data_IF_018388658102
#
_entry.id   IF_018388658102
#
_cell.length_a   1.000
_cell.length_b   1.000
_cell.length_c   1.000
_cell.angle_alpha   90.00
_cell.angle_beta   90.00
_cell.angle_gamma   90.00
#
_symmetry.space_group_name_H-M   'P 1'
#
loop_
_entity.id
_entity.type
_entity.pdbx_description
1 polymer ?
#
# COMPACT_ATOMS: atom_id res chain seq x y z
N UNK A 1 7.98 -16.75 -33.98
CA UNK A 1 7.96 -15.63 -33.04
C UNK A 1 6.27 -15.49 -33.03
N UNK A 2 5.85 -16.09 -31.60
CA UNK A 2 4.72 -15.45 -30.98
C UNK A 2 5.13 -16.05 -29.64
N UNK A 3 5.93 -15.73 -28.86
CA UNK A 3 5.83 -16.00 -27.28
C UNK A 3 5.06 -14.65 -25.98
N UNK A 4 3.90 -14.66 -26.92
CA UNK A 4 3.27 -13.33 -26.04
C UNK A 4 1.90 -13.96 -25.42
N UNK A 5 1.38 -15.01 -25.41
CA UNK A 5 0.01 -15.26 -25.28
C UNK A 5 0.29 -15.61 -23.84
N UNK A 6 1.00 -15.92 -22.66
CA UNK A 6 0.84 -16.92 -21.37
C UNK A 6 0.72 -16.28 -20.63
N UNK A 7 1.69 -14.89 -20.32
CA UNK A 7 1.48 -13.28 -19.28
C UNK A 7 -0.34 -12.85 -19.05
N UNK A 8 -0.55 -12.87 -19.97
CA UNK A 8 -2.11 -12.04 -19.67
C UNK A 8 -3.14 -12.93 -18.73
N UNK A 9 -3.10 -14.73 -18.15
CA UNK A 9 -4.25 -15.20 -17.58
C UNK A 9 -3.75 -14.86 -16.49
N UNK A 10 -2.48 -14.77 -15.56
CA UNK A 10 -2.43 -14.54 -14.46
C UNK A 10 -2.94 -13.52 -13.49
N UNK A 11 -3.13 -12.26 -14.26
CA UNK A 11 -3.37 -10.96 -13.40
C UNK A 11 -4.69 -10.55 -13.59
N UNK A 12 -5.89 -11.61 -14.02
CA UNK A 12 -7.04 -11.23 -14.23
C UNK A 12 -7.59 -12.13 -13.02
N UNK A 13 -6.98 -12.63 -12.22
CA UNK A 13 -7.44 -13.91 -10.86
C UNK A 13 -7.41 -13.19 -9.62
N UNK A 14 -6.16 -11.85 -8.83
CA UNK A 14 -6.38 -11.33 -8.56
C UNK A 14 -7.52 -10.10 -7.67
N UNK A 15 -8.44 -9.97 -8.82
CA UNK A 15 -9.25 -9.22 -8.65
C UNK A 15 -10.74 -9.44 -8.22
N UNK A 16 -10.95 -10.89 -7.87
CA UNK A 16 -12.00 -11.46 -6.96
C UNK A 16 -11.98 -11.25 -5.58
N UNK A 17 -10.38 -11.00 -5.01
CA UNK A 17 -10.25 -11.30 -3.36
C UNK A 17 -10.87 -10.40 -2.96
N UNK A 18 -10.71 -8.82 -3.70
CA UNK A 18 -11.29 -7.34 -2.95
C UNK A 18 -12.99 -7.34 -2.89
N UNK A 19 -13.37 -8.03 -3.49
CA UNK A 19 -14.99 -7.36 -3.21
C UNK A 19 -16.00 -8.31 -2.18
N UNK A 20 -15.06 -8.92 -0.74
CA UNK A 20 -15.37 -9.28 -0.27
C UNK A 20 -15.38 -8.65 1.50
N UNK A 21 -15.23 -7.43 1.19
CA UNK A 21 -15.50 -6.95 2.56
C UNK A 21 -17.17 -6.85 2.86
N UNK A 22 -17.25 -7.53 3.57
CA UNK A 22 -18.93 -8.24 4.11
C UNK A 22 -19.78 -6.68 4.52
N UNK A 23 -20.97 -6.21 3.75
CA UNK A 23 -21.84 -6.07 3.95
C UNK A 23 -22.71 -7.22 4.47
N UNK A 24 -23.25 -7.35 5.64
CA UNK A 24 -23.81 -8.12 6.64
C UNK A 24 -24.95 -7.40 7.23
N UNK A 25 -26.00 -7.58 6.52
CA UNK A 25 -27.52 -6.67 7.24
C UNK A 25 -28.33 -6.27 6.38
N UNK A 26 -28.47 -7.78 5.58
CA UNK A 26 -30.01 -8.55 5.53
C UNK A 26 -31.28 -7.55 5.71
N UNK A 27 -32.16 -7.79 4.37
CA UNK A 27 -33.74 -7.68 4.81
C UNK A 27 -34.90 -7.80 2.79
N UNK A 28 -34.05 -8.96 2.18
CA UNK A 28 -35.60 -9.41 0.99
C UNK A 28 -35.71 -8.63 -0.29
N UNK A 29 -36.04 -9.10 -1.13
CA UNK A 29 -36.09 -10.12 -1.88
C UNK A 29 -35.94 -10.26 -3.20
N UNK A 30 -36.06 -11.95 -3.71
CA UNK A 30 -34.94 -11.90 -5.03
C UNK A 30 -36.39 -11.27 -6.10
N UNK A 31 -36.07 -11.24 -7.31
CA UNK A 31 -36.97 -11.07 -8.19
C UNK A 31 -35.75 -11.61 -9.85
N UNK A 32 -35.47 -12.30 -10.46
CA UNK A 32 -35.09 -13.10 -11.66
C UNK A 32 -35.95 -12.67 -13.25
N UNK A 33 -35.32 -11.98 -13.73
CA UNK A 33 -35.52 -12.06 -15.13
C UNK A 33 -34.14 -10.96 -15.74
N UNK A 34 -33.90 -11.87 -17.13
CA UNK A 34 -33.33 -11.52 -18.34
C UNK A 34 -32.36 -11.02 -18.82
N UNK A 35 -31.11 -11.57 -19.68
CA UNK A 35 -30.59 -11.39 -20.83
C UNK A 35 -29.94 -9.97 -21.03
N UNK A 36 -28.54 -9.63 -20.45
CA UNK A 36 -27.56 -8.92 -21.25
C UNK A 36 -26.38 -8.45 -20.55
N UNK A 37 -24.97 -9.36 -20.85
CA UNK A 37 -23.76 -8.84 -20.52
C UNK A 37 -23.26 -7.70 -21.23
N UNK A 38 -23.71 -6.79 -20.67
CA UNK A 38 -23.13 -5.34 -20.94
C UNK A 38 -21.81 -4.64 -20.16
N UNK A 39 -20.64 -5.51 -20.94
CA UNK A 39 -19.74 -5.58 -20.66
C UNK A 39 -19.75 -3.43 -20.59
N UNK A 40 -19.82 -3.07 -19.25
CA UNK A 40 -19.36 -1.69 -18.82
C UNK A 40 -18.07 -1.60 -18.21
N UNK A 41 -16.67 -1.93 -18.91
CA UNK A 41 -15.50 -1.47 -18.34
C UNK A 41 -16.11 -0.11 -17.99
N UNK A 42 -16.33 0.30 -16.49
CA UNK A 42 -16.47 1.39 -16.00
C UNK A 42 -14.58 1.11 -15.12
N UNK A 43 -13.92 2.25 -16.27
CA UNK A 43 -12.60 3.12 -15.49
C UNK A 43 -13.24 3.66 -14.34
N UNK A 44 -12.93 3.07 -13.44
CA UNK A 44 -13.26 3.79 -12.29
C UNK A 44 -12.10 4.97 -11.71
N UNK A 45 -12.13 6.11 -12.99
CA UNK A 45 -11.29 7.07 -12.18
C UNK A 45 -11.42 7.40 -10.87
N UNK A 46 -10.83 7.00 -10.15
CA UNK A 46 -10.96 7.23 -8.20
C UNK A 46 -11.45 8.81 -8.25
N UNK A 47 -12.42 8.98 -7.95
CA UNK A 47 -12.61 10.05 -7.45
C UNK A 47 -12.03 10.68 -6.31
N UNK A 48 -11.04 11.84 -5.83
CA UNK A 48 -10.47 12.03 -4.74
C UNK A 48 -11.47 11.85 -3.33
N UNK A 49 -13.02 11.89 -3.53
CA UNK A 49 -13.67 11.71 -2.64
C UNK A 49 -13.35 10.16 -1.87
N UNK A 50 -13.26 9.57 -2.94
CA UNK A 50 -13.07 7.93 -2.65
C UNK A 50 -11.92 7.30 -1.92
N UNK A 51 -10.97 7.95 -2.38
CA UNK A 51 -9.60 7.91 -1.90
C UNK A 51 -9.61 8.56 -0.51
N UNK A 52 -10.07 9.29 -0.20
CA UNK A 52 -10.15 10.23 1.34
C UNK A 52 -10.88 9.12 2.29
N UNK A 53 -12.13 8.23 2.00
CA UNK A 53 -12.82 7.71 2.18
C UNK A 53 -12.22 6.19 2.84
N UNK A 54 -11.10 5.91 1.82
CA UNK A 54 -10.27 4.71 2.13
C UNK A 54 -9.25 5.54 2.94
N UNK A 55 -8.66 5.95 2.72
CA UNK A 55 -7.76 6.87 3.87
C UNK A 55 -8.27 6.83 5.37
N UNK A 56 -9.58 7.29 5.05
CA UNK A 56 -10.07 7.35 6.82
C UNK A 56 -10.39 6.01 7.40
N UNK A 57 -10.56 4.97 6.43
CA UNK A 57 -10.99 3.35 6.95
C UNK A 57 -9.99 2.79 7.23
N UNK A 58 -8.55 2.96 6.83
CA UNK A 58 -7.37 2.45 6.75
C UNK A 58 -6.57 3.14 8.08
N UNK A 59 -6.97 4.50 8.71
CA UNK A 59 -6.52 4.99 9.98
C UNK A 59 -7.43 4.68 10.90
N UNK A 60 -8.63 4.03 10.75
CA UNK A 60 -9.57 3.92 11.56
C UNK A 60 -8.64 2.59 11.81
N UNK A 61 -9.11 1.50 10.72
CA UNK A 61 -8.19 -0.13 11.13
C UNK A 61 -7.02 0.49 11.98
N UNK A 62 -6.32 1.31 11.72
CA UNK A 62 -4.97 1.20 12.39
C UNK A 62 -5.23 1.29 14.04
N UNK A 63 -6.00 2.53 14.17
CA UNK A 63 -6.33 2.22 15.78
C UNK A 63 -6.61 1.02 16.17
N UNK A 64 -7.73 0.37 15.55
CA UNK A 64 -7.78 -1.06 15.83
C UNK A 64 -6.89 -1.98 15.80
N UNK A 65 -5.57 -1.40 15.43
CA UNK A 65 -4.36 -2.72 15.50
C UNK A 65 -4.58 -3.52 14.30
N UNK A 66 -5.59 -3.47 13.46
CA UNK A 66 -5.80 -4.82 12.30
C UNK A 66 -4.84 -4.23 11.00
N UNK A 67 -3.47 -4.94 10.97
CA UNK A 67 -2.71 -4.15 10.39
C UNK A 67 -2.88 -5.03 8.84
N UNK A 68 -3.18 -5.99 9.03
CA UNK A 68 -3.85 -7.41 7.75
C UNK A 68 -4.82 -7.13 6.53
N UNK A 69 -5.93 -6.38 7.68
CA UNK A 69 -6.92 -5.56 6.66
C UNK A 69 -6.54 -4.48 5.92
N UNK A 70 -5.83 -3.51 6.58
CA UNK A 70 -5.52 -2.47 6.32
C UNK A 70 -4.61 -3.08 4.85
N UNK A 71 -3.96 -3.91 4.78
CA UNK A 71 -2.89 -4.54 3.51
C UNK A 71 -3.66 -4.92 3.23
N UNK A 72 -4.31 -5.82 3.33
CA UNK A 72 -5.74 -6.24 2.01
C UNK A 72 -6.13 -5.19 1.41
N UNK A 73 -6.87 -4.20 2.30
CA UNK A 73 -7.75 -3.17 1.86
C UNK A 73 -6.87 -2.26 0.88
N UNK A 74 -5.96 -1.51 0.80
CA UNK A 74 -4.89 -0.99 0.09
C UNK A 74 -4.09 -1.49 -1.12
N UNK A 75 -3.68 -2.94 -0.80
CA UNK A 75 -3.52 -3.58 -1.97
C UNK A 75 -4.28 -3.71 -2.93
N UNK A 76 -5.65 -3.54 -3.02
CA UNK A 76 -6.65 -3.47 -4.26
C UNK A 76 -6.26 -2.06 -4.72
N UNK A 77 -6.25 -1.01 -4.29
CA UNK A 77 -6.08 0.06 -4.50
C UNK A 77 -4.58 0.39 -5.01
N UNK A 78 -3.49 -0.70 -4.80
CA UNK A 78 -2.35 -0.05 -5.58
C UNK A 78 -2.28 0.44 -6.84
N UNK A 79 -3.42 -0.08 -7.64
CA UNK A 79 -3.41 0.85 -9.04
C UNK A 79 -3.56 2.18 -8.84
N UNK A 80 -4.12 2.88 -8.50
CA UNK A 80 -4.25 4.34 -8.12
C UNK A 80 -3.37 5.27 -8.11
N UNK A 81 -2.02 4.50 -7.83
CA UNK A 81 -1.19 5.52 -7.62
C UNK A 81 -1.32 6.65 -6.53
N UNK A 82 -1.68 6.89 -5.84
CA UNK A 82 -1.97 7.66 -4.85
C UNK A 82 -0.50 7.60 -3.99
N UNK A 83 -0.17 8.72 -3.44
CA UNK A 83 0.97 8.73 -2.31
C UNK A 83 0.24 8.75 -1.20
N UNK A 84 -0.97 9.04 -0.64
CA UNK A 84 -1.76 8.75 0.72
C UNK A 84 -1.49 7.51 0.80
N UNK A 85 -1.99 6.44 -0.14
CA UNK A 85 -2.51 5.17 -0.24
C UNK A 85 -0.98 4.52 0.21
N UNK A 86 0.11 4.55 -0.25
CA UNK A 86 1.19 4.26 -0.58
C UNK A 86 1.86 3.75 0.81
N UNK A 87 2.20 5.40 1.03
CA UNK A 87 2.87 4.88 2.33
C UNK A 87 2.30 4.66 3.71
N UNK A 88 0.72 4.64 3.30
CA UNK A 88 -0.17 3.69 4.43
C UNK A 88 0.15 2.64 4.37
N UNK A 89 0.09 1.97 3.52
CA UNK A 89 0.62 0.68 3.08
C UNK A 89 2.01 0.14 3.40
N UNK A 90 3.09 0.52 3.24
CA UNK A 90 3.87 0.55 3.73
C UNK A 90 4.31 0.69 5.41
N UNK A 91 3.31 1.34 5.84
CA UNK A 91 3.40 1.44 7.17
C UNK A 91 2.83 0.26 7.82
N UNK A 92 1.36 -0.21 7.01
CA UNK A 92 0.78 -1.51 7.71
C UNK A 92 2.05 -2.85 7.48
N UNK A 93 2.48 -2.49 6.36
CA UNK A 93 3.51 -3.71 5.84
C UNK A 93 4.98 -3.46 7.32
N UNK A 94 4.83 -2.40 7.36
CA UNK A 94 6.07 -2.54 8.64
C UNK A 94 5.63 -2.60 10.01
N UNK A 95 4.27 -2.53 10.34
CA UNK A 95 3.87 -3.35 11.72
C UNK A 95 3.67 -4.74 11.71
N UNK A 96 2.95 -5.50 10.54
CA UNK A 96 3.49 -6.93 10.23
C UNK A 96 4.65 -7.37 10.24
N UNK A 97 5.96 -6.28 9.69
CA UNK A 97 7.09 -6.42 9.76
C UNK A 97 7.46 -6.91 11.59
N UNK A 98 6.56 -6.00 12.20
CA UNK A 98 7.14 -6.18 13.00
C UNK A 98 6.88 -7.18 14.11
N UNK A 99 5.82 -7.94 13.73
CA UNK A 99 5.23 -8.94 14.20
C UNK A 99 5.58 -10.32 13.90
N UNK A 100 6.47 -10.09 12.99
CA UNK A 100 6.61 -11.24 11.61
C UNK A 100 7.50 -12.31 12.95
N UNK A 101 7.45 -13.88 13.03
CA UNK A 101 7.90 -14.23 13.91
C UNK A 101 9.95 -14.99 13.82
N UNK A 102 9.79 -15.01 12.67
CA UNK A 102 11.54 -14.71 11.59
C UNK A 102 12.12 -13.43 11.50
N UNK A 103 13.55 -13.55 11.99
CA UNK A 103 14.34 -12.57 10.89
C UNK A 103 14.42 -12.70 9.38
N UNK A 104 14.72 -13.63 8.66
CA UNK A 104 14.36 -13.53 6.97
C UNK A 104 13.25 -12.79 6.97
N UNK A 105 11.99 -13.14 7.54
CA UNK A 105 10.82 -12.76 7.16
C UNK A 105 10.42 -11.24 7.06
N UNK A 106 10.86 -10.99 8.22
CA UNK A 106 10.87 -9.77 9.02
C UNK A 106 11.32 -8.28 7.83
N UNK A 107 12.54 -9.26 7.75
CA UNK A 107 13.39 -8.58 6.64
C UNK A 107 13.50 -8.39 4.97
N UNK A 108 12.40 -9.47 4.76
CA UNK A 108 11.61 -9.13 3.60
C UNK A 108 10.81 -8.00 3.61
N UNK A 109 9.84 -8.18 4.76
CA UNK A 109 8.21 -7.06 4.23
C UNK A 109 9.60 -6.00 5.25
N UNK A 110 10.21 -5.23 5.83
CA UNK A 110 10.66 -4.16 5.32
C UNK A 110 11.28 -3.84 4.39
N UNK A 111 11.95 -4.41 3.53
CA UNK A 111 12.26 -4.21 1.90
C UNK A 111 10.84 -4.38 1.40
N UNK A 112 10.17 -5.20 1.30
CA UNK A 112 8.56 -4.63 0.55
C UNK A 112 8.00 -2.94 0.99
N UNK A 113 7.98 -2.79 2.20
CA UNK A 113 7.64 -1.41 2.77
C UNK A 113 8.12 -0.41 2.34
N UNK A 114 9.49 -0.59 2.01
CA UNK A 114 10.39 0.29 1.68
C UNK A 114 9.96 0.68 -0.07
N UNK A 115 9.98 -0.65 -0.90
CA UNK A 115 9.25 -0.09 -2.03
C UNK A 115 8.30 0.17 -2.31
N UNK A 116 7.49 0.18 -1.30
CA UNK A 116 6.17 1.27 -1.22
C UNK A 116 6.26 2.13 -1.50
N UNK A 117 7.01 3.10 -0.04
CA UNK A 117 7.72 4.22 0.73
C UNK A 117 8.15 4.97 -0.36
N UNK A 118 9.17 4.22 -1.48
CA UNK A 118 10.22 4.76 -2.38
C UNK A 118 8.81 5.11 -3.50
N UNK A 119 8.12 4.01 -3.85
CA UNK A 119 7.34 4.75 -5.06
C UNK A 119 6.04 5.69 -4.38
N UNK A 120 5.58 5.64 -3.53
CA UNK A 120 4.93 7.02 -3.18
C UNK A 120 5.79 8.00 -2.85
N UNK A 121 7.47 8.36 -2.90
CA UNK A 121 7.88 9.33 -3.28
C UNK A 121 8.59 9.55 -4.59
N UNK A 122 8.65 8.57 -5.55
CA UNK A 122 8.19 8.95 -6.38
C UNK A 122 7.12 9.85 -7.60
N UNK A 123 5.99 9.94 -6.42
CA UNK A 123 4.47 10.42 -7.12
C UNK A 123 4.40 12.05 -6.36
N UNK A 124 4.69 11.47 -4.75
CA UNK A 124 4.61 13.55 -4.39
C UNK A 124 6.15 13.06 -3.66
N UNK A 125 7.01 13.92 -3.88
CA UNK A 125 8.64 14.56 -3.32
C UNK A 125 8.40 15.40 -2.37
N UNK A 126 6.91 15.66 -1.92
CA UNK A 126 7.16 16.63 -0.86
C UNK A 126 5.91 16.32 0.09
N UNK A 127 5.68 15.34 0.18
CA UNK A 127 5.10 14.58 1.31
C UNK A 127 5.80 14.19 2.07
N UNK A 128 5.50 15.22 3.69
CA UNK A 128 6.45 15.03 4.74
C UNK A 128 5.96 13.15 5.20
N UNK A 129 4.93 12.97 4.95
CA UNK A 129 4.60 11.59 5.90
C UNK A 129 5.60 10.78 4.98
N UNK A 130 5.42 11.23 3.92
CA UNK A 130 6.45 10.20 3.15
C UNK A 130 7.84 10.27 3.19
N UNK A 131 8.04 11.27 3.61
CA UNK A 131 9.74 11.45 4.19
C UNK A 131 10.15 11.47 5.36
N UNK A 132 8.73 10.98 6.29
CA UNK A 132 9.30 10.30 7.55
C UNK A 132 9.01 8.82 7.90
N UNK A 133 8.42 8.33 6.79
CA UNK A 133 8.39 7.07 7.19
C UNK A 133 9.53 6.16 5.98
N UNK A 134 9.88 7.27 5.18
CA UNK A 134 11.45 6.61 4.50
C UNK A 134 12.36 6.55 5.26
N UNK A 135 12.56 7.67 6.30
CA UNK A 135 13.68 7.78 7.07
C UNK A 135 13.47 6.68 8.12
N UNK A 136 12.29 6.34 8.63
CA UNK A 136 12.03 5.15 9.17
C UNK A 136 12.75 3.40 9.01
N UNK A 137 12.15 3.75 7.87
CA UNK A 137 11.89 2.15 7.34
C UNK A 137 13.73 1.88 7.04
N UNK A 138 14.32 2.71 6.23
CA UNK A 138 15.98 3.17 5.78
C UNK A 138 16.76 2.55 7.04
N UNK A 139 16.73 2.90 8.21
CA UNK A 139 16.97 2.70 9.46
C UNK A 139 16.74 1.11 9.84
N UNK A 140 15.95 0.64 9.98
CA UNK A 140 15.38 -1.01 9.65
C UNK A 140 15.98 -1.85 9.14
N UNK A 141 15.98 -1.79 7.77
CA UNK A 141 16.35 -1.54 6.30
C UNK A 141 17.86 -1.98 6.72
N UNK A 142 18.48 -1.08 6.62
CA UNK A 142 20.33 -1.08 6.91
C UNK A 142 20.86 -2.10 8.09
N UNK A 143 19.52 -1.42 9.22
CA UNK A 143 19.74 -2.56 10.35
C UNK A 143 20.11 -4.04 10.60
N UNK A 144 19.86 -4.47 9.23
CA UNK A 144 19.27 -5.75 8.96
C UNK A 144 20.78 -6.34 8.40
N UNK A 145 20.99 -5.59 7.09
CA UNK A 145 22.09 -5.42 6.10
C UNK A 145 23.87 -5.12 6.47
N UNK A 146 23.86 -4.21 7.88
CA UNK A 146 24.79 -4.31 8.43
C UNK A 146 25.43 -3.04 8.48
N UNK A 147 26.18 -2.39 9.14
CA UNK A 147 27.16 -1.05 9.88
C UNK A 147 27.67 -0.02 8.78
N UNK A 148 28.17 -0.95 7.81
CA UNK A 148 28.06 -0.13 6.12
C UNK A 148 27.46 0.52 5.50
N UNK A 149 26.33 -0.64 5.12
CA UNK A 149 25.45 -0.09 4.33
C UNK A 149 24.39 1.03 5.08
N UNK A 150 24.29 0.95 6.45
CA UNK A 150 24.17 2.05 7.69
C UNK A 150 24.64 3.54 7.39
N UNK A 151 25.93 3.62 7.50
CA UNK A 151 26.83 4.65 7.14
C UNK A 151 26.32 5.39 6.08
N UNK A 152 26.40 4.26 4.73
CA UNK A 152 26.19 5.34 3.43
C UNK A 152 24.82 5.85 4.09
N UNK A 153 24.06 5.49 3.89
CA UNK A 153 22.42 5.89 3.67
C UNK A 153 22.02 7.01 5.13
N UNK A 154 22.54 6.88 5.92
CA UNK A 154 22.44 8.33 6.91
C UNK A 154 22.53 9.55 5.95
N UNK A 155 23.39 9.52 5.11
CA UNK A 155 23.39 10.87 4.58
C UNK A 155 22.16 11.03 3.77
N UNK A 156 21.31 10.50 3.47
CA UNK A 156 20.01 10.06 3.06
C UNK A 156 18.51 10.28 3.59
N UNK A 157 18.67 9.94 4.66
CA UNK A 157 18.18 9.75 5.58
C UNK A 157 17.89 11.52 6.60
N UNK A 158 18.99 11.91 6.72
CA UNK A 158 19.68 13.71 6.92
C UNK A 158 19.20 14.01 6.19
N UNK A 159 19.10 13.91 5.00
CA UNK A 159 18.41 14.91 3.79
C UNK A 159 16.86 14.79 3.94
N UNK A 160 16.36 13.55 3.55
CA UNK A 160 14.53 13.43 3.99
C UNK A 160 14.28 14.27 5.38
N UNK A 161 15.00 13.79 6.84
CA UNK A 161 15.12 14.76 8.09
C UNK A 161 15.01 16.54 7.48
N UNK A 162 15.68 16.72 6.68
CA UNK A 162 15.37 18.44 6.69
C UNK A 162 14.80 18.75 6.10
N UNK A 163 14.04 18.00 4.48
CA UNK A 163 13.28 18.15 3.92
C UNK A 163 11.80 18.00 4.59
N UNK A 164 11.97 17.29 5.25
CA UNK A 164 10.65 17.11 6.67
C UNK A 164 10.48 18.25 6.94
N UNK A 165 11.63 19.12 7.69
CA UNK A 165 11.23 20.24 7.86
C UNK A 165 11.10 21.29 7.49
N UNK A 166 11.36 21.19 6.33
CA UNK A 166 11.30 22.85 5.08
C UNK A 166 9.77 22.58 4.74
N UNK A 167 9.13 21.58 4.32
CA UNK A 167 7.79 21.01 4.17
C UNK A 167 6.68 21.27 4.97
N UNK A 168 6.88 21.76 6.57
CA UNK A 168 5.97 21.47 7.69
C UNK A 168 5.74 23.66 7.87
N UNK A 169 5.87 24.17 7.51
CA UNK A 169 5.51 25.51 7.94
C UNK A 169 4.49 26.16 7.09
#
# INVERSE_FOLDING_TARGET
MTSRGLVTLLLVARSRACQRVSVRGLGGVAALVGGGVASLVGGVSADASSVNALVTEADQLYEEMKYEEIYTLLSCFKGLKSDDILWRLGRATFERAKAAATEEERRQLFREALDHVEAALAINTENFAVHKWMSILIDYVYAAEGTKARISKSYVVKEHMILQKLCGD
#
